data_IF_819466049092
#
_entry.id   IF_819466049092
#
_cell.length_a   1.000
_cell.length_b   1.000
_cell.length_c   1.000
_cell.angle_alpha   90.00
_cell.angle_beta   90.00
_cell.angle_gamma   90.00
#
_symmetry.space_group_name_H-M   'P 1'
#
loop_
_entity.id
_entity.type
_entity.pdbx_description
1 polymer ?
#
# COMPACT_ATOMS: atom_id res chain seq x y z
N UNK A 1 6.84 16.72 -9.59
CA UNK A 1 6.64 15.54 -9.43
C UNK A 1 7.91 15.49 -8.81
N UNK A 2 8.57 15.44 -7.36
CA UNK A 2 10.05 15.18 -7.18
C UNK A 2 9.45 14.26 -6.13
N UNK A 3 9.23 13.13 -6.63
CA UNK A 3 8.96 11.63 -5.62
C UNK A 3 9.97 10.95 -6.17
N UNK A 4 11.37 11.06 -5.20
CA UNK A 4 12.32 10.53 -5.55
C UNK A 4 12.23 8.97 -4.90
N UNK A 5 11.76 8.13 -5.74
CA UNK A 5 11.62 6.72 -5.84
C UNK A 5 13.40 6.38 -4.77
N UNK A 6 13.60 6.33 -3.67
CA UNK A 6 14.61 6.19 -3.02
C UNK A 6 15.91 4.76 -3.45
N UNK A 7 15.62 4.26 -4.31
CA UNK A 7 16.46 3.11 -4.83
C UNK A 7 15.92 2.62 -6.49
N UNK A 8 16.59 4.39 -7.59
CA UNK A 8 16.26 4.30 -8.49
C UNK A 8 18.04 3.43 -9.10
N UNK A 9 18.00 2.78 -9.97
CA UNK A 9 19.49 2.73 -10.91
C UNK A 9 19.83 4.35 -11.50
N UNK A 10 21.08 4.81 -11.28
CA UNK A 10 21.43 5.68 -11.54
C UNK A 10 21.52 6.14 -13.23
N UNK A 11 21.30 4.31 -13.30
CA UNK A 11 22.21 4.58 -15.15
C UNK A 11 21.21 3.72 -15.68
N UNK A 12 20.65 3.65 -16.74
CA UNK A 12 19.51 2.88 -17.49
C UNK A 12 19.96 1.64 -18.05
N UNK A 13 21.43 2.05 -18.08
CA UNK A 13 21.78 0.47 -18.67
C UNK A 13 22.04 -0.39 -17.94
N UNK A 14 22.51 0.19 -16.69
CA UNK A 14 22.42 -0.97 -15.27
C UNK A 14 21.49 -1.56 -15.29
N UNK A 15 20.13 -0.69 -14.83
CA UNK A 15 19.00 -1.01 -14.68
C UNK A 15 18.55 -2.70 -15.99
N UNK A 16 19.02 -1.82 -17.08
CA UNK A 16 18.36 -3.00 -17.89
C UNK A 16 19.37 -4.61 -17.72
N UNK A 17 20.47 -4.31 -17.52
CA UNK A 17 21.30 -5.70 -17.33
C UNK A 17 21.22 -6.32 -15.96
N UNK A 18 20.88 -5.49 -15.61
CA UNK A 18 20.50 -6.08 -13.66
C UNK A 18 19.14 -6.46 -13.63
N UNK A 19 17.88 -5.85 -14.60
CA UNK A 19 16.77 -6.79 -14.99
C UNK A 19 16.73 -7.72 -15.73
N UNK A 20 17.85 -8.00 -16.91
CA UNK A 20 18.28 -8.97 -17.80
C UNK A 20 18.84 -10.11 -16.77
N UNK A 21 19.69 -9.94 -16.03
CA UNK A 21 20.36 -11.20 -14.91
C UNK A 21 19.43 -11.62 -13.94
N UNK A 22 18.39 -10.72 -13.52
CA UNK A 22 17.45 -11.33 -12.04
C UNK A 22 16.35 -10.69 -12.69
N UNK A 23 15.60 -10.13 -13.28
CA UNK A 23 14.17 -10.56 -13.96
C UNK A 23 14.01 -10.64 -14.90
N UNK A 24 14.07 -12.01 -15.38
CA UNK A 24 14.32 -12.95 -16.78
C UNK A 24 12.47 -13.47 -16.68
N UNK A 25 12.12 -13.93 -15.36
CA UNK A 25 10.46 -14.59 -15.31
C UNK A 25 9.63 -13.22 -14.90
N UNK A 26 9.04 -13.11 -15.89
CA UNK A 26 7.12 -12.25 -15.35
C UNK A 26 6.53 -13.04 -13.81
N UNK A 27 7.06 -14.31 -13.45
CA UNK A 27 6.13 -14.82 -12.45
C UNK A 27 6.77 -14.42 -11.03
N UNK A 28 8.67 -14.54 -11.60
CA UNK A 28 9.26 -14.31 -10.03
C UNK A 28 9.57 -12.85 -10.00
N UNK A 29 8.95 -11.82 -11.20
CA UNK A 29 8.86 -10.63 -11.17
C UNK A 29 8.01 -9.71 -10.36
N UNK A 30 6.48 -10.47 -10.36
CA UNK A 30 5.80 -10.66 -9.66
C UNK A 30 5.99 -11.22 -8.03
N UNK A 31 6.42 -12.41 -8.09
CA UNK A 31 6.44 -12.64 -6.63
C UNK A 31 7.77 -12.02 -5.93
N UNK A 32 8.48 -11.37 -6.33
CA UNK A 32 9.55 -10.46 -5.90
C UNK A 32 8.56 -8.90 -5.60
N UNK A 33 7.53 -8.19 -6.14
CA UNK A 33 7.05 -7.56 -5.84
C UNK A 33 5.28 -7.76 -4.59
N UNK A 34 5.18 -9.18 -5.06
CA UNK A 34 4.55 -9.52 -3.48
C UNK A 34 5.36 -9.23 -2.16
N UNK A 35 6.78 -9.78 -2.24
CA UNK A 35 7.20 -10.19 -1.10
C UNK A 35 7.93 -8.24 -0.68
N UNK A 36 8.16 -7.56 -1.36
CA UNK A 36 8.56 -6.33 -1.20
C UNK A 36 7.55 -5.94 -0.43
N UNK A 37 5.74 -5.89 -1.30
CA UNK A 37 4.32 -5.46 -0.65
C UNK A 37 4.91 -6.42 0.51
N UNK A 38 4.86 -7.32 1.12
CA UNK A 38 4.63 -7.78 2.51
C UNK A 38 5.60 -7.05 3.28
N UNK A 39 6.91 -6.48 2.98
CA UNK A 39 7.64 -5.82 3.86
C UNK A 39 7.24 -4.62 4.66
N UNK A 40 6.27 -3.37 3.73
CA UNK A 40 5.23 -2.35 3.67
C UNK A 40 4.77 -2.91 4.38
N UNK A 41 3.91 -3.99 4.70
CA UNK A 41 2.55 -3.95 5.62
C UNK A 41 2.76 -4.86 6.68
N UNK A 42 3.96 -5.37 7.11
CA UNK A 42 4.15 -6.52 7.86
C UNK A 42 4.77 -5.99 9.55
N UNK A 43 5.10 -4.53 9.40
CA UNK A 43 5.06 -3.41 10.53
C UNK A 43 3.71 -3.69 11.31
N UNK A 44 2.92 -3.19 9.93
CA UNK A 44 1.35 -2.73 10.37
C UNK A 44 0.24 -3.54 11.16
N UNK A 45 0.84 -5.22 10.60
CA UNK A 45 -0.37 -6.88 11.05
C UNK A 45 0.22 -6.82 12.33
N UNK A 46 1.40 -6.33 12.92
CA UNK A 46 2.10 -6.72 13.96
C UNK A 46 1.48 -5.49 14.98
N UNK A 47 1.05 -4.52 15.02
CA UNK A 47 0.40 -3.80 15.54
C UNK A 47 -1.15 -3.75 15.90
N UNK A 48 -2.05 -3.85 14.69
CA UNK A 48 -3.17 -4.46 15.24
C UNK A 48 -3.87 -5.85 15.52
N UNK A 49 -2.32 -6.91 15.81
CA UNK A 49 -2.32 -7.81 16.53
C UNK A 49 -2.35 -7.42 18.05
N UNK A 50 -1.63 -6.84 18.64
CA UNK A 50 -1.64 -6.47 19.73
C UNK A 50 -2.68 -5.67 20.42
N UNK A 51 -2.90 -4.52 19.55
CA UNK A 51 -4.58 -3.96 19.91
C UNK A 51 -5.63 -4.54 19.73
N UNK A 52 -5.71 -5.54 18.92
CA UNK A 52 -6.48 -7.03 19.62
C UNK A 52 -7.16 -7.71 20.37
N UNK A 53 -5.62 -7.47 21.42
CA UNK A 53 -5.58 -8.48 22.33
C UNK A 53 -6.16 -7.85 23.61
N UNK A 54 -6.16 -6.68 23.57
CA UNK A 54 -6.75 -5.58 24.76
C UNK A 54 -8.15 -5.14 25.01
N UNK A 55 -9.25 -5.40 24.51
CA UNK A 55 -10.23 -5.12 24.14
C UNK A 55 -11.23 -6.12 24.91
N UNK A 56 -10.67 -5.72 26.16
CA UNK A 56 -11.90 -6.41 27.48
C UNK A 56 -12.30 -5.08 28.50
N UNK A 57 -13.09 -4.40 27.63
CA UNK A 57 -13.71 -3.81 28.46
C UNK A 57 -15.42 -2.59 28.11
N UNK A 58 -16.35 -3.66 28.23
CA UNK A 58 -17.70 -3.07 28.57
C UNK A 58 -18.28 -2.53 27.55
N UNK A 59 -19.28 -3.97 27.52
CA UNK A 59 -20.64 -4.04 27.11
C UNK A 59 -21.53 -2.72 27.72
N UNK A 60 -21.64 -1.23 27.46
CA UNK A 60 -22.86 -0.93 27.49
C UNK A 60 -23.24 0.56 26.42
N UNK A 61 -24.35 0.29 25.58
CA UNK A 61 -25.05 1.33 25.12
C UNK A 61 -23.80 2.35 23.61
N UNK A 62 -24.24 1.97 22.63
CA UNK A 62 -23.59 2.33 21.47
C UNK A 62 -24.49 2.10 20.12
N UNK A 63 -25.40 3.83 19.66
CA UNK A 63 -26.47 3.36 18.72
C UNK A 63 -25.57 2.50 17.38
N UNK A 64 -26.11 2.73 15.92
CA UNK A 64 -26.05 1.90 15.02
C UNK A 64 -25.18 3.22 14.62
N UNK A 65 -24.54 4.25 14.23
CA UNK A 65 -23.94 5.36 13.54
C UNK A 65 -22.76 5.77 14.54
N UNK A 66 -22.10 5.01 15.19
CA UNK A 66 -21.03 5.31 16.57
C UNK A 66 -20.14 4.38 15.87
N UNK A 67 -19.78 3.91 15.01
CA UNK A 67 -18.30 3.59 14.80
C UNK A 67 -17.57 3.95 15.25
N UNK A 68 -16.74 3.78 16.69
CA UNK A 68 -15.17 4.36 17.04
C UNK A 68 -14.90 4.58 16.10
N UNK A 69 -13.99 5.39 15.82
CA UNK A 69 -13.04 5.79 15.07
C UNK A 69 -11.70 5.77 15.84
N UNK A 70 -11.89 4.31 15.92
CA UNK A 70 -10.23 4.27 15.88
C UNK A 70 -9.44 4.87 15.38
N UNK A 71 -8.85 6.35 15.86
CA UNK A 71 -7.51 6.68 15.04
C UNK A 71 -6.59 6.17 16.30
N UNK A 72 -5.81 5.04 15.68
CA UNK A 72 -5.02 4.21 15.89
C UNK A 72 -4.19 5.43 15.31
N UNK A 73 -3.08 6.14 15.48
CA UNK A 73 -2.00 6.71 14.80
C UNK A 73 -0.99 5.98 13.75
N UNK A 74 -1.79 5.59 13.43
CA UNK A 74 -1.23 4.79 11.46
C UNK A 74 -0.83 5.42 10.91
N UNK A 75 0.76 6.19 11.36
CA UNK A 75 0.96 7.30 10.32
C UNK A 75 2.03 6.52 9.21
N UNK A 76 1.33 6.39 8.78
CA UNK A 76 1.95 5.75 7.12
C UNK A 76 3.36 6.27 6.77
N UNK A 77 4.47 6.59 6.41
CA UNK A 77 5.75 6.88 6.14
C UNK A 77 5.07 7.45 4.75
N UNK A 78 5.70 8.86 3.98
CA UNK A 78 5.57 9.76 2.42
C UNK A 78 6.06 7.75 1.61
N UNK A 79 7.01 7.64 1.58
CA UNK A 79 7.41 6.35 0.71
C UNK A 79 6.24 4.81 0.99
N UNK A 80 5.87 5.11 1.74
CA UNK A 80 5.00 3.49 2.10
C UNK A 80 3.84 4.14 0.95
N UNK A 81 3.02 5.54 1.94
CA UNK A 81 1.89 5.74 0.37
C UNK A 81 3.03 6.16 -0.99
N UNK A 82 4.25 6.46 -1.35
CA UNK A 82 4.26 6.62 -2.72
C UNK A 82 4.68 4.91 -3.45
N UNK A 83 4.93 3.60 -2.52
CA UNK A 83 5.59 2.80 -3.28
C UNK A 83 4.75 1.43 -3.05
N UNK A 84 3.92 1.23 -1.61
CA UNK A 84 3.47 0.42 -1.42
C UNK A 84 2.29 -0.45 -2.68
N UNK A 85 1.63 0.42 -2.66
CA UNK A 85 0.59 0.06 -3.54
C UNK A 85 1.34 -0.25 -5.51
N UNK A 86 2.18 0.19 -6.00
CA UNK A 86 2.45 -0.15 -6.58
C UNK A 86 3.31 -1.87 -6.95
N UNK A 87 3.55 -1.81 -5.92
CA UNK A 87 4.30 -3.42 -5.40
C UNK A 87 3.27 -4.57 -5.62
N UNK A 88 2.08 -4.24 -4.53
CA UNK A 88 0.50 -4.71 -4.94
C UNK A 88 0.04 -4.72 -6.09
N UNK A 89 -0.09 -3.67 -6.74
CA UNK A 89 -0.71 -4.01 -8.19
C UNK A 89 0.01 -4.82 -9.44
N UNK A 90 1.47 -4.55 -9.07
CA UNK A 90 2.80 -5.41 -9.80
C UNK A 90 2.81 -6.60 -9.56
N UNK A 91 2.32 -7.28 -8.49
CA UNK A 91 2.25 -8.64 -8.03
C UNK A 91 1.02 -9.32 -8.77
N UNK A 92 -0.12 -8.57 -8.89
CA UNK A 92 -1.27 -8.76 -9.23
C UNK A 92 -2.52 -8.92 -8.31
N UNK A 93 -1.75 -9.37 -7.19
CA UNK A 93 -2.89 -9.34 -5.86
C UNK A 93 -3.62 -8.09 -5.30
N UNK A 94 -5.13 -8.26 -6.63
CA UNK A 94 -6.19 -7.43 -6.37
C UNK A 94 -6.94 -7.16 -4.83
N UNK A 95 -6.78 -8.47 -4.29
CA UNK A 95 -7.24 -8.48 -2.95
C UNK A 95 -6.72 -7.64 -1.63
N UNK A 96 -5.32 -7.82 -1.62
CA UNK A 96 -4.25 -6.86 -0.76
C UNK A 96 -4.86 -5.47 -1.55
N UNK A 97 -4.13 -5.28 -2.44
CA UNK A 97 -4.53 -3.97 -3.05
C UNK A 97 -5.53 -3.14 -2.84
N UNK A 98 -6.97 -3.57 -2.60
CA UNK A 98 -8.08 -3.02 -2.29
C UNK A 98 -8.15 -2.59 -0.74
N UNK A 99 -7.74 -3.96 -0.15
CA UNK A 99 -8.27 -3.93 1.67
C UNK A 99 -7.09 -3.37 2.19
N UNK A 100 -5.69 -3.00 1.83
CA UNK A 100 -4.89 -2.46 2.06
C UNK A 100 -4.84 -1.09 2.19
N UNK A 101 -5.23 -0.40 0.55
CA UNK A 101 -5.03 0.89 -0.04
C UNK A 101 -6.35 1.88 -0.33
N UNK A 102 -6.78 1.15 -1.39
CA UNK A 102 -7.38 1.79 -1.61
C UNK A 102 -9.10 1.71 -1.43
N UNK A 103 -9.40 0.55 -0.32
CA UNK A 103 -10.51 0.72 0.36
C UNK A 103 -10.12 0.42 1.92
N UNK A 104 -8.81 0.89 2.22
CA UNK A 104 -8.69 1.51 3.48
C UNK A 104 -8.90 3.12 3.68
N UNK A 105 -9.39 3.75 4.70
CA UNK A 105 -9.37 5.09 4.82
C UNK A 105 -8.19 5.83 5.94
N UNK A 106 -7.29 5.23 6.24
CA UNK A 106 -6.04 5.90 6.50
C UNK A 106 -5.16 5.70 5.63
N UNK A 107 -5.21 4.84 5.26
CA UNK A 107 -4.23 4.98 3.93
C UNK A 107 -4.81 5.81 2.94
N UNK A 108 -6.17 6.52 1.95
CA UNK A 108 -6.33 7.23 1.79
C UNK A 108 -6.08 8.71 2.34
N UNK A 109 -6.31 8.36 3.55
CA UNK A 109 -5.81 9.66 4.37
C UNK A 109 -5.23 10.49 4.55
N UNK A 110 -3.89 9.35 4.61
CA UNK A 110 -2.14 9.73 4.62
C UNK A 110 -1.54 10.26 3.13
N UNK A 111 -2.71 9.63 2.42
CA UNK A 111 -2.28 10.22 0.43
C UNK A 111 -2.40 11.68 0.73
N UNK A 112 -3.79 12.13 1.63
CA UNK A 112 -4.04 13.20 1.19
C UNK A 112 -3.15 14.15 2.17
N UNK A 113 -2.75 13.66 3.61
CA UNK A 113 -2.42 14.51 4.26
C UNK A 113 -0.62 14.59 4.15
N UNK A 114 0.14 14.06 3.68
CA UNK A 114 1.51 13.51 3.30
C UNK A 114 1.57 14.20 2.18
N UNK A 115 0.70 13.76 1.25
CA UNK A 115 0.80 14.30 -0.41
C UNK A 115 0.13 15.48 -0.97
N UNK A 116 -0.88 15.37 -1.27
CA UNK A 116 -2.42 16.06 -1.63
C UNK A 116 -3.72 14.92 -2.58
N UNK A 117 -4.41 15.83 -2.42
CA UNK A 117 -6.01 15.34 -2.93
C UNK A 117 -5.74 14.86 -4.62
N UNK A 118 -4.78 15.80 -4.97
CA UNK A 118 -4.33 15.60 -6.87
C UNK A 118 -3.72 14.33 -7.06
N UNK A 119 -2.59 13.84 -6.34
CA UNK A 119 -2.20 12.87 -5.91
C UNK A 119 -2.91 11.19 -5.61
N UNK A 120 -4.02 11.46 -4.27
CA UNK A 120 -5.08 10.46 -4.28
C UNK A 120 -5.65 10.14 -6.16
N UNK A 121 -5.94 10.78 -6.09
CA UNK A 121 -6.80 11.62 -7.63
C UNK A 121 -5.73 10.58 -8.46
N UNK A 122 -5.09 10.56 -8.87
CA UNK A 122 -3.63 10.08 -9.82
C UNK A 122 -3.44 9.04 -9.60
N UNK A 123 -3.28 8.49 -8.08
CA UNK A 123 -3.20 6.60 -8.11
C UNK A 123 -4.27 5.82 -8.14
N UNK A 124 -5.82 7.00 -7.97
CA UNK A 124 -6.96 6.08 -8.28
C UNK A 124 -7.21 5.74 -9.21
N UNK A 125 -7.28 6.58 -10.37
CA UNK A 125 -7.29 6.33 -12.22
C UNK A 125 -6.34 5.92 -12.35
N UNK A 126 -4.85 5.42 -12.12
CA UNK A 126 -4.10 4.48 -12.33
C UNK A 126 -4.36 3.32 -12.47
N UNK A 127 -4.70 2.74 -10.92
CA UNK A 127 -5.51 1.37 -10.75
C UNK A 127 -6.58 1.04 -11.66
N UNK A 128 -7.99 1.94 -11.61
CA UNK A 128 -8.64 1.93 -11.89
C UNK A 128 -8.19 1.59 -13.49
N UNK A 129 -7.74 2.18 -14.46
CA UNK A 129 -7.22 1.29 -15.86
C UNK A 129 -6.55 0.33 -15.55
N UNK A 130 -5.91 0.08 -14.46
CA UNK A 130 -5.06 -1.26 -14.70
C UNK A 130 -5.84 -2.09 -14.44
N UNK A 131 -7.13 -1.94 -13.29
CA UNK A 131 -8.20 -2.98 -12.89
C UNK A 131 -9.05 -3.45 -13.95
N UNK A 132 -9.16 -2.24 -15.12
CA UNK A 132 -10.84 -2.63 -15.77
C UNK A 132 -9.96 -3.08 -17.03
N UNK A 133 -8.53 -3.13 -17.53
CA UNK A 133 -7.76 -3.77 -18.82
C UNK A 133 -7.51 -5.16 -18.51
N UNK A 134 -7.55 -5.48 -17.16
CA UNK A 134 -7.01 -7.09 -17.22
C UNK A 134 -8.78 -7.62 -16.96
N UNK A 135 -9.69 -7.26 -16.82
CA UNK A 135 -11.18 -7.91 -16.67
C UNK A 135 -11.83 -8.70 -18.52
#
# INVERSE_FOLDING_TARGET
MSGRVLICWKYELINQVARKRYLQGQDNTRSIHGEIANLFFSEFNQEEQEEESDESVDEDKQTPFQSHLHISDVTYSLRHVEESWIHLLKAGDSSKLKQLTFCNFDFLLAAVRTISVSYLRSILEHVRCYLLDRG
#
